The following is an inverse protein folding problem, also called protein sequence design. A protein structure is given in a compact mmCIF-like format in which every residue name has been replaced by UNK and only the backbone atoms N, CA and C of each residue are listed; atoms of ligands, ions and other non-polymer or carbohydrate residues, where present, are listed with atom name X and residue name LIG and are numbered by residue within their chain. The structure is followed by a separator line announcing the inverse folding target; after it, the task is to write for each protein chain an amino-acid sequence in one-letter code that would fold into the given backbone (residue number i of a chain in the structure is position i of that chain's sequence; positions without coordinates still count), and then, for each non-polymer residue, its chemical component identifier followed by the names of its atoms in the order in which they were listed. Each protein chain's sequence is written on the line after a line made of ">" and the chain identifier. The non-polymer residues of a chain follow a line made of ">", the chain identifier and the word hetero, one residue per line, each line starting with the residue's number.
data_IF_344080258303
#
_entry.id   IF_344080258303
#
_cell.length_a   1.000
_cell.length_b   1.000
_cell.length_c   1.000
_cell.angle_alpha   90.00
_cell.angle_beta   90.00
_cell.angle_gamma   90.00
#
_symmetry.space_group_name_H-M   'P 1'
#
loop_
_entity.id
_entity.type
_entity.pdbx_description
1 polymer ?
#
# COMPACT_ATOMS: atom_id res chain seq x y z
N UNK A 1 20.58 -8.24 8.49
CA UNK A 1 20.15 -9.10 9.55
C UNK A 1 19.18 -9.53 9.58
N UNK A 2 18.44 -10.12 9.61
CA UNK A 2 16.94 -10.42 9.69
C UNK A 2 16.50 -9.76 10.77
N UNK A 3 14.93 -9.46 10.77
CA UNK A 3 14.28 -8.91 11.42
C UNK A 3 12.92 -9.65 12.38
N UNK A 4 12.95 -10.13 13.49
CA UNK A 4 12.09 -11.03 14.26
C UNK A 4 11.46 -10.24 14.74
N UNK A 5 10.61 -9.33 15.13
CA UNK A 5 9.99 -8.86 15.60
C UNK A 5 8.60 -8.97 15.57
N UNK A 6 7.62 -9.25 16.76
CA UNK A 6 6.19 -9.40 16.52
C UNK A 6 5.23 -8.55 16.29
N UNK A 7 5.32 -7.16 16.99
CA UNK A 7 4.89 -6.52 17.26
C UNK A 7 4.99 -5.82 15.40
N UNK A 8 5.86 -6.20 14.00
CA UNK A 8 6.11 -5.84 13.02
C UNK A 8 5.33 -7.17 12.24
N UNK A 9 4.91 -8.33 12.80
CA UNK A 9 4.76 -9.12 12.52
C UNK A 9 2.81 -8.66 12.32
N UNK A 10 2.26 -8.53 13.40
CA UNK A 10 0.99 -8.44 13.72
C UNK A 10 0.74 -6.78 12.87
N UNK A 11 1.40 -5.95 12.87
CA UNK A 11 1.09 -4.82 12.21
C UNK A 11 1.07 -5.19 10.80
N UNK A 12 2.13 -5.88 9.97
CA UNK A 12 1.97 -6.81 8.94
C UNK A 12 0.46 -7.51 8.71
N UNK A 13 -0.02 -8.06 9.72
CA UNK A 13 -0.99 -8.98 9.57
C UNK A 13 -2.35 -7.94 9.27
N UNK A 14 -2.66 -6.54 9.99
CA UNK A 14 -3.35 -5.48 9.67
C UNK A 14 -3.27 -5.20 8.36
N UNK A 15 -1.98 -4.62 7.59
CA UNK A 15 -1.63 -4.14 6.37
C UNK A 15 -2.19 -4.97 5.59
N UNK A 16 -1.71 -6.31 5.68
CA UNK A 16 -2.41 -7.41 4.38
C UNK A 16 -4.03 -7.53 4.67
N UNK A 17 -4.53 -7.62 6.19
CA UNK A 17 -6.01 -7.78 5.86
C UNK A 17 -6.84 -6.16 5.25
N UNK A 18 -6.15 -4.97 5.62
CA UNK A 18 -6.82 -3.62 4.75
C UNK A 18 -6.67 -3.99 3.19
N UNK A 19 -5.24 -4.18 2.98
CA UNK A 19 -5.02 -4.56 1.83
C UNK A 19 -5.97 -5.79 1.02
N UNK A 20 -6.14 -6.80 1.42
CA UNK A 20 -7.01 -7.76 0.90
C UNK A 20 -8.41 -7.21 0.99
N UNK A 21 -9.20 -6.60 1.79
CA UNK A 21 -10.55 -6.10 1.72
C UNK A 21 -10.32 -5.24 0.72
N UNK A 22 -9.17 -4.38 0.08
CA UNK A 22 -9.71 -3.35 -0.99
C UNK A 22 -9.92 -4.18 -2.09
N UNK A 23 -8.98 -5.46 -2.05
CA UNK A 23 -8.59 -6.20 -3.01
C UNK A 23 -9.95 -6.94 -3.34
N UNK A 24 -10.85 -7.43 -2.59
CA UNK A 24 -11.55 -8.69 -2.23
C UNK A 24 -13.31 -7.70 -3.63
N UNK A 25 -13.21 -6.24 -2.97
CA UNK A 25 -14.49 -6.11 -3.58
C UNK A 25 -14.30 -6.00 -5.23
N UNK A 26 -15.29 -6.49 -5.66
CA UNK A 26 -15.23 -6.98 -7.52
C UNK A 26 -15.82 -6.07 -8.37
N UNK A 27 -16.16 -4.97 -7.74
CA UNK A 27 -16.06 -3.67 -8.85
C UNK A 27 -15.39 -3.13 -9.44
N UNK A 28 -14.24 -3.07 -8.11
CA UNK A 28 -13.18 -1.94 -7.89
C UNK A 28 -11.52 -3.31 -8.28
N UNK A 29 -11.86 -4.45 -8.19
CA UNK A 29 -10.57 -5.36 -8.05
C UNK A 29 -10.04 -5.09 -9.65
N UNK A 30 -10.76 -5.17 -10.70
CA UNK A 30 -10.47 -5.09 -11.84
C UNK A 30 -9.56 -4.19 -12.53
N UNK A 31 -10.02 -2.72 -11.87
CA UNK A 31 -9.37 -1.72 -12.34
C UNK A 31 -8.14 -1.46 -11.02
N UNK A 32 -8.26 -2.05 -9.79
CA UNK A 32 -6.61 -2.29 -9.45
C UNK A 32 -5.87 -3.04 -9.62
N UNK A 33 -6.02 -3.86 -10.32
CA UNK A 33 -5.14 -4.95 -10.98
C UNK A 33 -4.62 -4.49 -12.31
N UNK A 34 -5.38 -3.55 -13.09
CA UNK A 34 -5.17 -3.38 -14.51
C UNK A 34 -4.01 -1.81 -13.98
N UNK A 35 -3.51 -1.54 -12.98
CA UNK A 35 -3.32 -0.29 -12.59
C UNK A 35 -1.89 -0.35 -13.01
N UNK A 36 -1.23 0.47 -13.72
CA UNK A 36 0.10 0.44 -14.06
C UNK A 36 1.56 0.10 -12.91
N UNK A 37 2.11 -1.10 -12.52
CA UNK A 37 2.63 -1.13 -11.69
C UNK A 37 4.01 -2.52 -12.14
N UNK A 38 5.13 -1.74 -11.43
CA UNK A 38 6.24 -2.63 -12.02
C UNK A 38 6.09 -3.85 -11.28
N UNK A 39 6.61 -4.82 -11.89
CA UNK A 39 6.50 -6.30 -11.71
C UNK A 39 7.35 -6.32 -9.90
N UNK A 40 8.61 -5.87 -10.06
CA UNK A 40 9.49 -5.61 -8.75
C UNK A 40 7.95 -4.58 -7.29
N UNK A 41 7.56 -3.67 -7.70
CA UNK A 41 6.17 -3.63 -6.97
C UNK A 41 5.46 -4.18 -6.31
N UNK A 42 5.18 -4.57 -7.01
CA UNK A 42 4.27 -5.90 -7.10
C UNK A 42 4.53 -7.20 -6.35
N UNK A 43 5.55 -7.45 -6.37
CA UNK A 43 6.48 -8.47 -5.95
C UNK A 43 6.54 -8.32 -4.23
N UNK A 44 7.21 -7.07 -4.14
CA UNK A 44 7.34 -6.27 -2.91
C UNK A 44 5.57 -5.85 -1.74
N UNK A 45 4.51 -5.75 -2.67
CA UNK A 45 3.56 -5.71 -1.82
C UNK A 45 3.44 -7.53 -1.52
N UNK A 46 3.57 -8.05 -2.46
CA UNK A 46 3.45 -9.87 -2.03
C UNK A 46 3.71 -10.02 -0.91
N UNK A 47 5.37 -9.67 -0.92
CA UNK A 47 6.51 -10.29 0.15
C UNK A 47 5.37 -9.81 1.70
N UNK A 48 5.62 -8.61 1.97
CA UNK A 48 4.87 -8.27 2.74
C UNK A 48 3.53 -8.49 3.04
N UNK A 49 2.12 -9.33 2.47
CA UNK A 49 1.08 -9.48 2.53
C UNK A 49 0.55 -10.79 2.28
N UNK A 50 1.17 -11.62 1.45
CA UNK A 50 0.90 -13.31 1.03
C UNK A 50 1.80 -13.71 1.70
N UNK A 51 3.52 -13.42 1.85
CA UNK A 51 4.56 -14.56 2.24
C UNK A 51 4.58 -14.22 3.59
N UNK A 52 3.75 -13.23 4.39
CA UNK A 52 4.35 -13.49 5.78
C UNK A 52 4.45 -14.90 6.22
N UNK A 53 4.15 -15.82 6.32
CA UNK A 53 3.88 -17.02 7.27
C UNK A 53 5.45 -17.39 6.89
N UNK A 54 6.02 -17.04 5.98
CA UNK A 54 7.50 -17.51 5.05
C UNK A 54 8.48 -16.69 6.18
N UNK A 55 8.21 -15.80 6.37
CA UNK A 55 9.03 -14.62 6.73
C UNK A 55 9.18 -14.54 8.04
N UNK A 56 7.47 -14.93 8.72
CA UNK A 56 8.27 -15.46 9.90
C UNK A 56 9.04 -16.25 10.53
N UNK A 57 9.04 -17.24 9.67
CA UNK A 57 10.40 -17.97 10.38
C UNK A 57 11.88 -18.03 9.67
N UNK A 58 11.97 -17.06 8.97
CA UNK A 58 13.33 -16.73 8.18
C UNK A 58 13.29 -14.98 8.91
N UNK A 59 12.75 -14.51 9.31
CA UNK A 59 12.98 -13.04 9.67
C UNK A 59 12.95 -11.76 8.29
N UNK A 60 12.34 -10.64 8.48
CA UNK A 60 12.46 -9.95 7.34
C UNK A 60 14.13 -9.31 7.37
N UNK A 61 14.16 -8.63 5.51
CA UNK A 61 15.53 -7.74 5.65
C UNK A 61 14.60 -6.41 5.92
N UNK A 62 15.67 -5.34 6.43
CA UNK A 62 14.79 -4.21 6.29
C UNK A 62 14.70 -3.55 5.06
N UNK A 63 15.51 -3.74 4.33
CA UNK A 63 14.96 -3.84 2.49
C UNK A 63 13.82 -4.11 2.38
N UNK A 64 13.89 -5.39 2.24
CA UNK A 64 12.03 -5.87 1.87
C UNK A 64 10.97 -5.07 2.58
N UNK A 65 11.29 -4.69 3.94
CA UNK A 65 10.15 -4.00 4.37
C UNK A 65 9.83 -2.70 3.71
N UNK A 66 10.62 -1.85 3.56
CA UNK A 66 11.29 -0.67 3.10
C UNK A 66 10.18 -0.81 1.88
N UNK A 67 10.78 -1.41 0.64
CA UNK A 67 10.51 -2.20 -0.54
C UNK A 67 9.17 -2.01 -0.56
N UNK A 68 8.57 -3.31 0.01
CA UNK A 68 6.75 -3.24 0.58
C UNK A 68 6.04 -2.21 1.02
N UNK A 69 6.50 -1.78 1.89
CA UNK A 69 5.86 0.21 2.59
C UNK A 69 5.97 0.82 1.52
N UNK A 70 6.96 1.41 0.56
CA UNK A 70 6.94 2.24 -0.31
C UNK A 70 5.72 1.53 -1.77
N UNK A 71 5.97 -0.14 -1.82
CA UNK A 71 5.24 -0.34 -3.17
C UNK A 71 3.86 -0.12 -2.65
N UNK A 72 3.50 -0.27 -1.44
CA UNK A 72 2.02 -0.32 -1.19
C UNK A 72 1.87 1.10 -1.04
N UNK A 73 2.53 2.05 -0.71
CA UNK A 73 2.33 3.69 -0.68
C UNK A 73 2.16 3.98 -1.86
N UNK A 74 2.59 3.32 -3.17
CA UNK A 74 2.73 4.00 -4.43
C UNK A 74 1.12 3.03 -5.12
N UNK A 75 1.09 1.53 -4.68
CA UNK A 75 -0.28 1.45 -4.80
C UNK A 75 -1.66 2.59 -4.56
N UNK A 76 -1.58 2.88 -2.72
CA UNK A 76 -2.79 3.69 -2.32
C UNK A 76 -2.68 4.76 -3.08
N UNK A 77 -2.00 5.93 -3.88
CA UNK A 77 -1.54 6.78 -4.39
C UNK A 77 -1.89 6.34 -5.83
N UNK A 78 -1.65 5.67 -6.46
CA UNK A 78 -2.39 5.43 -7.89
C UNK A 78 -3.75 5.03 -7.90
N UNK A 79 -4.49 4.53 -7.20
CA UNK A 79 -5.34 3.70 -6.72
C UNK A 79 -6.14 5.63 -6.42
N UNK A 80 -6.25 6.07 -5.76
CA UNK A 80 -6.62 7.55 -5.16
C UNK A 80 -6.69 8.50 -6.70
N UNK A 81 -5.55 8.32 -7.30
CA UNK A 81 -5.45 9.46 -8.50
C UNK A 81 -5.82 9.02 -9.80
N UNK A 82 -6.10 7.61 -9.99
CA UNK A 82 -6.50 6.77 -11.33
C UNK A 82 -7.59 6.03 -11.14
N UNK A 83 -7.91 5.07 -10.54
CA UNK A 83 -8.73 4.19 -10.04
C UNK A 83 -10.12 4.77 -9.42
N UNK A 84 -9.65 5.28 -8.65
CA UNK A 84 -11.09 6.43 -7.98
C UNK A 84 -11.76 7.49 -9.07
N UNK A 85 -11.03 8.23 -9.70
CA UNK A 85 -11.53 9.10 -10.27
C UNK A 85 -11.91 8.47 -12.16
N UNK A 86 -11.56 7.09 -12.55
CA UNK A 86 -11.58 6.18 -13.58
C UNK A 86 -13.33 5.83 -13.07
N UNK A 87 -13.60 5.45 -12.08
CA UNK A 87 -14.53 4.63 -11.35
C UNK A 87 -16.17 5.86 -11.18
N UNK A 88 -15.22 6.72 -11.33
CA UNK A 88 -16.56 7.98 -11.11
C UNK A 88 -16.67 8.56 -12.36
N UNK A 89 -15.63 8.93 -13.59
CA UNK A 89 -15.48 9.57 -14.17
C UNK A 89 -15.26 8.37 -15.73
N UNK A 90 -15.60 7.37 -16.03
CA UNK A 90 -15.81 6.01 -17.32
C UNK A 90 -16.82 6.28 -18.03
N UNK A 91 -16.34 6.52 -19.38
CA UNK A 91 -17.63 6.40 -20.28
C UNK A 91 -18.64 5.88 -20.63
N UNK A 92 -18.74 4.20 -20.24
CA UNK A 92 -19.17 3.38 -19.47
C UNK A 92 -20.15 3.47 -18.53
N UNK A 93 -20.14 4.85 -17.28
CA UNK A 93 -20.66 4.80 -16.75
C UNK A 93 -21.95 6.46 -17.17
N UNK A 94 -21.29 6.71 -18.28
CA UNK A 94 -22.01 8.19 -18.92
C UNK A 94 -23.54 7.41 -19.37
N UNK A 95 -23.47 5.87 -19.65
CA UNK A 95 -24.37 5.34 -20.75
C UNK A 95 -25.30 4.63 -19.51
N UNK A 96 -24.50 4.01 -18.36
CA UNK A 96 -25.01 3.60 -17.06
C UNK A 96 -26.28 3.67 -16.70
N UNK A 97 -27.24 2.96 -16.10
CA UNK A 97 -28.29 3.57 -15.53
C UNK A 97 -28.10 4.44 -14.17
N UNK A 98 -29.11 5.19 -14.04
CA UNK A 98 -28.85 5.68 -12.11
C UNK A 98 -28.72 5.09 -11.14
N UNK A 99 -28.83 3.52 -11.03
CA UNK A 99 -28.54 2.60 -10.04
C UNK A 99 -27.34 2.50 -10.17
N UNK A 100 -27.07 1.99 -11.08
CA UNK A 100 -25.18 2.25 -11.60
C UNK A 100 -24.26 3.04 -11.19
N UNK A 101 -24.81 4.32 -11.60
CA UNK A 101 -24.14 5.46 -10.95
C UNK A 101 -23.74 5.75 -9.53
N UNK A 102 -24.85 5.19 -9.01
CA UNK A 102 -25.08 5.49 -7.11
C UNK A 102 -24.24 4.29 -6.98
N UNK A 103 -24.16 3.19 -7.24
CA UNK A 103 -23.09 1.90 -7.10
C UNK A 103 -21.76 2.73 -6.87
N UNK A 104 -21.48 2.92 -8.40
CA UNK A 104 -19.93 3.53 -8.67
C UNK A 104 -19.65 4.53 -7.49
N UNK A 105 -20.56 5.13 -7.46
CA UNK A 105 -20.00 6.94 -6.50
C UNK A 105 -19.76 5.49 -4.91
N UNK A 106 -20.32 5.29 -4.57
CA UNK A 106 -20.61 4.47 -3.31
C UNK A 106 -19.34 3.45 -3.21
N UNK A 107 -19.12 3.08 -3.88
CA UNK A 107 -18.28 1.98 -4.38
C UNK A 107 -16.72 2.93 -3.96
N UNK A 108 -16.45 3.81 -5.16
CA UNK A 108 -15.59 4.54 -4.69
C UNK A 108 -15.51 5.38 -3.43
N UNK A 109 -16.47 5.70 -2.86
CA UNK A 109 -16.44 6.64 -1.73
C UNK A 109 -15.60 5.62 -0.26
N UNK A 110 -16.60 3.93 -0.98
CA UNK A 110 -15.92 3.23 0.07
C UNK A 110 -14.34 2.54 -0.46
N UNK A 111 -13.82 2.68 -1.35
CA UNK A 111 -12.49 2.38 -1.36
C UNK A 111 -12.04 3.53 -1.40
N UNK A 112 -11.65 4.98 -1.09
CA UNK A 112 -11.26 6.04 -0.65
C UNK A 112 -11.30 6.06 0.94
N UNK A 113 -12.35 5.84 1.51
CA UNK A 113 -12.27 5.30 2.99
C UNK A 113 -11.38 4.15 3.54
N UNK A 114 -11.45 3.20 2.78
CA UNK A 114 -10.79 1.96 3.02
C UNK A 114 -9.13 2.41 2.46
N UNK A 115 -9.02 2.77 1.67
CA UNK A 115 -7.22 3.58 1.69
C UNK A 115 -6.62 4.26 2.27
N UNK A 116 -7.73 4.98 2.92
CA UNK A 116 -7.09 5.90 4.40
C UNK A 116 -6.54 5.29 5.28
N UNK A 117 -7.60 4.25 5.75
CA UNK A 117 -7.58 3.24 6.33
C UNK A 117 -5.57 2.45 6.26
N UNK A 118 -5.90 2.09 5.42
CA UNK A 118 -4.25 1.59 4.62
C UNK A 118 -3.14 2.10 4.36
N UNK A 119 -3.59 3.36 4.27
CA UNK A 119 -2.62 4.37 4.27
C UNK A 119 -1.89 4.90 5.90
N UNK A 120 -3.06 4.80 7.10
CA UNK A 120 -2.33 4.89 8.31
C UNK A 120 -2.05 3.89 8.60
N UNK A 121 -2.35 2.79 8.58
CA UNK A 121 -1.20 1.26 8.97
C UNK A 121 -0.02 1.05 8.27
N UNK A 122 0.25 1.35 7.17
CA UNK A 122 1.64 1.60 5.99
C UNK A 122 2.37 2.21 6.72
N UNK A 123 2.30 3.69 7.54
CA UNK A 123 2.35 4.66 8.38
C UNK A 123 3.18 4.27 9.03
N UNK A 124 2.32 3.55 10.24
CA UNK A 124 2.30 3.29 11.25
C UNK A 124 3.65 1.93 11.53
N UNK A 125 3.44 0.89 10.46
CA UNK A 125 4.63 0.33 10.02
C UNK A 125 6.03 0.51 9.52
N UNK A 126 5.96 1.90 8.70
CA UNK A 126 7.07 2.40 8.77
C UNK A 126 7.92 2.96 9.31
N UNK A 127 7.14 3.82 10.40
CA UNK A 127 7.48 4.49 11.43
C UNK A 127 8.36 3.25 12.35
N UNK A 128 7.36 2.18 13.12
CA UNK A 128 7.86 1.09 14.01
C UNK A 128 9.46 0.36 12.85
N UNK A 129 9.34 0.36 11.75
CA UNK A 129 10.60 0.23 11.00
C UNK A 129 11.60 0.50 11.31
N UNK A 130 11.43 1.75 10.89
CA UNK A 130 12.78 2.91 11.20
C UNK A 130 13.03 2.95 12.31
N UNK A 131 12.07 3.26 13.98
CA UNK A 131 12.88 2.93 14.88
C UNK A 131 13.37 1.51 15.28
N UNK A 132 13.00 0.58 14.69
CA UNK A 132 13.92 -1.15 14.74
C UNK A 132 15.44 -0.92 14.04
N UNK A 133 15.14 -0.23 12.68
CA UNK A 133 16.31 -0.15 11.87
C UNK A 133 17.60 0.84 12.88
N UNK A 134 16.75 1.72 13.36
CA UNK A 134 18.29 2.86 14.07
C UNK A 134 18.89 1.83 15.32
N UNK A 135 18.07 1.36 15.73
CA UNK A 135 17.72 0.58 17.38
C UNK A 135 18.71 -0.61 17.17
N UNK A 136 18.76 -1.10 15.92
CA UNK A 136 19.88 -2.29 15.27
C UNK A 136 20.87 -1.91 14.62
N UNK A 137 20.82 -0.93 13.77
CA UNK A 137 22.07 0.25 13.17
C UNK A 137 22.91 0.94 14.29
N UNK A 138 23.32 1.05 15.20
CA UNK A 138 23.74 1.25 16.51
C UNK A 138 24.98 2.66 15.91
N UNK A 139 25.81 2.13 15.42
CA UNK A 139 27.18 2.43 14.95
C UNK A 139 27.04 2.38 13.27
N UNK A 140 26.11 1.98 12.70
CA UNK A 140 26.07 1.76 11.05
C UNK A 140 24.86 3.19 10.85
N UNK A 141 25.37 3.63 9.36
CA UNK A 141 23.90 4.08 8.69
C UNK A 141 22.74 3.33 8.73
N UNK A 142 21.57 3.34 9.32
CA UNK A 142 20.20 3.13 8.85
C UNK A 142 20.23 2.71 7.72
N UNK A 143 19.54 1.36 7.21
CA UNK A 143 18.91 1.59 6.08
C UNK A 143 18.33 2.29 5.24
N UNK A 144 16.81 2.58 6.05
CA UNK A 144 16.27 3.74 5.27
C UNK A 144 16.85 5.31 5.08
N UNK A 145 18.06 5.42 5.64
CA UNK A 145 18.78 6.56 5.26
C UNK A 145 19.41 6.85 3.57
N UNK A 146 19.89 5.25 3.05
CA UNK A 146 20.00 5.40 1.99
C UNK A 146 18.73 4.50 0.58
N UNK A 147 17.82 4.95 1.07
CA UNK A 147 16.59 5.07 0.38
C UNK A 147 16.16 5.82 -0.14
N UNK A 148 16.39 6.58 -1.52
CA UNK A 148 15.65 8.02 -1.70
C UNK A 148 14.27 8.53 -1.67
N UNK A 149 13.82 7.13 -2.05
CA UNK A 149 12.24 6.85 -2.33
C UNK A 149 11.64 6.89 -1.12
N UNK A 150 12.09 6.74 -0.29
CA UNK A 150 11.39 6.72 1.20
C UNK A 150 10.89 8.70 1.56
N UNK A 151 11.79 9.28 1.08
CA UNK A 151 11.68 10.66 1.14
C UNK A 151 9.97 11.02 0.35
N UNK A 152 9.44 9.85 -0.41
CA UNK A 152 8.23 10.75 -1.44
C UNK A 152 6.85 9.77 -0.37
N UNK A 153 7.30 9.20 0.56
CA UNK A 153 6.61 8.73 1.62
C UNK A 153 5.13 9.31 1.98
N UNK A 154 5.36 10.57 2.38
CA UNK A 154 4.50 11.32 3.09
C UNK A 154 3.64 11.74 2.35
N UNK A 155 4.34 12.37 1.37
CA UNK A 155 3.15 12.79 -0.59
C UNK A 155 2.47 11.57 -1.26
N UNK A 156 3.41 10.22 -0.83
CA UNK A 156 2.80 9.04 -1.51
C UNK A 156 1.02 8.94 -0.57
N UNK A 157 1.13 9.06 0.76
CA UNK A 157 -0.04 7.92 1.21
C UNK A 157 -0.99 9.59 1.43
N UNK A 158 -0.98 10.77 1.63
CA UNK A 158 -2.05 11.98 1.55
C UNK A 158 -2.03 12.27 0.04
N UNK A 159 -1.37 12.38 -0.74
CA UNK A 159 -1.81 13.40 -2.12
C UNK A 159 -2.98 12.52 -2.64
N UNK A 160 -3.77 13.85 -3.11
CA UNK A 160 -5.11 12.79 -4.02
C UNK A 160 -4.84 13.83 -5.50
N UNK A 161 -3.55 14.47 -5.66
CA UNK A 161 -3.13 14.89 -6.81
C UNK A 161 -2.19 14.24 -7.73
N UNK A 162 -2.99 14.00 -9.03
CA UNK A 162 -1.32 13.30 -10.20
C UNK A 162 -0.01 14.12 -10.00
N UNK A 163 0.97 13.61 -10.44
CA UNK A 163 2.26 13.83 -10.78
C UNK A 163 3.00 13.53 -9.57
N UNK A 164 3.21 12.84 -8.64
CA UNK A 164 3.85 12.21 -7.63
C UNK A 164 5.06 11.73 -8.54
N UNK A 165 4.05 10.26 -8.89
CA UNK A 165 4.93 9.05 -9.16
C UNK A 165 5.48 9.23 -11.09
#
# INVERSE_FOLDING_TARGET
>A
MPVFDYDIFDMLDEVRKHYRSNMSNTFIRSALLSMDMPYDQRNSIENITEKLEMYKNQGYKFEELYNGVYSISVFIYKARTEVIPGLKGSSLLKEASSSEKVLADMAADNLKANLNILADRVNELYLKVVRLDVKSHKVKSPVYTRMEELDKLGQLLTSLAPGVV
#
